data_IF_834439450053
#
_entry.id   IF_834439450053
#
_cell.length_a   1.000
_cell.length_b   1.000
_cell.length_c   1.000
_cell.angle_alpha   90.00
_cell.angle_beta   90.00
_cell.angle_gamma   90.00
#
_symmetry.space_group_name_H-M   'P 1'
#
loop_
_entity.id
_entity.type
_entity.pdbx_description
1 polymer ?
#
# COMPACT_ATOMS: atom_id res chain seq x y z
N UNK A 1 -0.85 -5.49 22.03
CA UNK A 1 -0.74 -5.75 23.22
C UNK A 1 -1.54 -6.86 23.88
N UNK A 2 -2.92 -7.01 23.37
CA UNK A 2 -3.45 -8.28 24.28
C UNK A 2 -2.93 -9.63 23.73
N UNK A 3 -2.45 -10.18 22.82
CA UNK A 3 -1.70 -11.07 22.26
C UNK A 3 -0.03 -11.37 22.70
N UNK A 4 -0.22 -10.12 23.41
CA UNK A 4 1.86 -10.39 23.32
C UNK A 4 2.63 -9.49 25.06
N UNK A 5 3.46 -10.98 25.71
CA UNK A 5 3.90 -9.99 26.60
C UNK A 5 4.69 -8.78 26.38
N UNK A 6 4.46 -8.15 26.98
CA UNK A 6 5.43 -6.42 26.66
C UNK A 6 6.43 -6.86 27.47
N UNK A 7 6.98 -7.48 28.53
CA UNK A 7 8.39 -7.56 28.89
C UNK A 7 9.11 -8.89 28.27
N UNK A 8 8.98 -9.31 27.60
CA UNK A 8 9.25 -10.60 26.28
C UNK A 8 9.54 -9.78 25.18
N UNK A 9 8.78 -8.20 24.61
CA UNK A 9 8.65 -7.63 23.26
C UNK A 9 9.87 -7.11 23.28
N UNK A 10 10.49 -6.95 21.63
CA UNK A 10 11.40 -6.33 21.37
C UNK A 10 10.48 -4.87 20.34
N UNK A 11 10.34 -3.73 20.24
CA UNK A 11 9.48 -2.80 19.18
C UNK A 11 10.92 -2.03 18.20
N UNK A 12 10.63 -2.35 17.09
CA UNK A 12 11.44 -2.20 16.08
C UNK A 12 10.44 -0.35 16.04
N UNK A 13 11.32 0.64 15.69
CA UNK A 13 10.41 1.79 15.63
C UNK A 13 11.90 2.17 14.44
N UNK A 14 10.94 2.65 13.29
CA UNK A 14 11.46 2.46 11.99
C UNK A 14 11.36 3.38 11.67
N UNK A 15 11.75 4.44 11.06
CA UNK A 15 11.72 5.81 10.18
C UNK A 15 12.72 6.37 9.26
N UNK A 16 12.61 6.37 8.28
CA UNK A 16 14.32 7.18 7.30
C UNK A 16 14.20 8.86 8.08
N UNK A 17 12.79 9.49 8.12
CA UNK A 17 13.16 10.82 8.64
C UNK A 17 13.24 10.79 9.93
N UNK A 18 13.00 9.80 10.23
CA UNK A 18 12.96 10.09 11.90
C UNK A 18 11.68 10.64 12.58
N UNK A 19 10.83 11.21 11.86
CA UNK A 19 9.46 12.38 12.20
C UNK A 19 7.80 11.19 11.82
N UNK A 20 7.92 10.29 11.17
CA UNK A 20 6.68 9.96 10.71
C UNK A 20 5.83 9.61 11.97
N UNK A 21 4.43 10.28 11.76
CA UNK A 21 3.89 10.72 13.12
C UNK A 21 3.09 9.20 13.46
N UNK A 22 2.75 8.14 12.22
CA UNK A 22 2.61 6.84 13.19
C UNK A 22 3.22 6.17 13.99
N UNK A 23 4.32 6.17 13.45
CA UNK A 23 5.55 5.57 13.91
C UNK A 23 5.81 6.27 15.32
N UNK A 24 6.16 7.39 15.89
CA UNK A 24 6.27 8.04 16.63
C UNK A 24 5.23 7.59 17.87
N UNK A 25 3.92 7.95 17.35
CA UNK A 25 2.50 7.39 17.95
C UNK A 25 2.47 6.05 18.62
N UNK A 26 2.66 5.33 17.71
CA UNK A 26 2.90 3.90 18.05
C UNK A 26 4.12 3.42 19.61
N UNK A 27 4.75 4.42 19.04
CA UNK A 27 6.66 4.67 19.88
C UNK A 27 5.99 4.86 21.22
N UNK A 28 5.76 5.96 21.38
CA UNK A 28 5.07 6.73 22.54
C UNK A 28 3.97 5.80 23.55
N UNK A 29 3.29 5.23 22.41
CA UNK A 29 2.26 4.17 23.50
C UNK A 29 2.65 3.13 23.91
N UNK A 30 3.62 2.73 23.14
CA UNK A 30 4.16 1.09 23.80
C UNK A 30 5.61 1.77 24.86
N UNK A 31 5.91 3.17 24.70
CA UNK A 31 7.14 3.42 25.53
C UNK A 31 6.63 3.52 26.91
N UNK A 32 5.85 4.23 27.30
CA UNK A 32 4.93 4.54 28.28
C UNK A 32 3.93 3.60 29.02
N UNK A 33 3.64 2.49 28.56
CA UNK A 33 3.09 1.19 28.81
C UNK A 33 4.70 0.74 29.28
N UNK A 34 5.55 -0.09 28.32
CA UNK A 34 6.87 -0.19 29.16
C UNK A 34 7.46 0.25 30.41
N UNK A 35 7.34 1.24 30.44
CA UNK A 35 7.85 2.70 31.22
C UNK A 35 7.31 2.45 32.84
N UNK A 36 5.93 2.10 32.63
CA UNK A 36 5.02 1.43 33.81
C UNK A 36 5.69 0.05 34.33
N UNK A 37 6.48 -0.88 33.89
CA UNK A 37 6.95 -1.99 33.99
C UNK A 37 7.90 -2.22 34.16
N UNK A 38 8.74 -1.59 33.39
CA UNK A 38 10.33 -1.58 33.90
C UNK A 38 11.13 -0.59 34.19
N UNK A 39 10.17 0.69 34.21
CA UNK A 39 11.19 2.30 34.91
C UNK A 39 11.52 2.69 33.87
N UNK A 40 13.03 3.11 34.23
CA UNK A 40 13.89 3.48 33.39
C UNK A 40 14.61 2.61 32.38
N UNK A 41 14.41 0.84 32.75
CA UNK A 41 14.53 0.43 31.39
C UNK A 41 13.92 -0.24 30.79
N UNK A 42 13.06 1.07 30.48
CA UNK A 42 11.73 0.67 28.73
C UNK A 42 12.72 0.98 27.67
N UNK A 43 13.49 1.51 27.67
CA UNK A 43 14.20 1.36 26.53
C UNK A 43 15.05 0.14 26.12
N UNK A 44 15.30 -0.46 26.60
CA UNK A 44 15.89 -1.64 26.29
C UNK A 44 14.93 -2.57 26.08
N UNK A 45 14.31 -2.54 25.51
CA UNK A 45 12.85 -3.37 24.33
C UNK A 45 13.00 -2.64 23.13
N UNK A 46 13.83 -1.34 22.99
CA UNK A 46 13.00 -0.98 21.63
C UNK A 46 14.75 -0.87 20.96
N UNK A 47 14.94 -1.17 19.78
CA UNK A 47 15.78 -0.45 18.82
C UNK A 47 15.31 0.66 17.71
N UNK A 48 16.14 1.07 17.33
CA UNK A 48 15.93 2.13 16.56
C UNK A 48 16.30 1.68 14.50
N UNK A 49 15.81 2.13 13.68
CA UNK A 49 16.38 2.11 12.26
C UNK A 49 15.85 3.44 11.52
N UNK A 50 16.83 4.20 11.40
CA UNK A 50 16.86 5.49 10.62
C UNK A 50 18.24 6.18 10.00
N UNK A 51 18.03 6.80 9.35
CA UNK A 51 19.06 7.88 8.66
C UNK A 51 20.16 8.71 9.92
N UNK A 52 21.46 8.75 9.38
CA UNK A 52 22.35 9.74 10.43
C UNK A 52 21.75 11.07 10.72
N UNK A 53 21.56 11.73 11.91
CA UNK A 53 21.21 12.98 12.43
C UNK A 53 19.93 12.82 12.58
N UNK A 54 18.98 12.36 12.52
CA UNK A 54 17.45 12.44 12.89
C UNK A 54 17.33 12.30 14.03
N UNK A 55 16.21 13.00 13.82
CA UNK A 55 15.43 13.27 15.23
C UNK A 55 15.19 11.96 16.30
N UNK A 56 14.73 10.41 15.57
CA UNK A 56 14.62 9.54 15.94
C UNK A 56 15.71 8.79 16.33
N UNK A 57 17.48 9.00 15.82
CA UNK A 57 18.85 8.75 16.27
C UNK A 57 18.38 9.87 17.84
N UNK A 58 18.28 10.65 18.15
CA UNK A 58 18.29 11.52 18.81
C UNK A 58 17.65 11.09 20.40
N UNK A 59 16.28 10.74 19.98
CA UNK A 59 15.30 10.14 20.74
C UNK A 59 15.79 8.54 21.50
N UNK A 60 16.30 7.73 20.50
CA UNK A 60 16.85 6.74 20.79
C UNK A 60 17.95 6.88 22.07
N UNK A 61 19.07 7.52 21.72
CA UNK A 61 20.22 7.93 22.54
C UNK A 61 19.42 8.30 23.67
N UNK A 62 18.59 9.18 24.13
CA UNK A 62 17.93 10.10 25.17
C UNK A 62 16.62 8.80 25.67
N UNK A 63 16.68 7.83 25.51
CA UNK A 63 15.36 6.90 26.00
C UNK A 63 16.46 5.95 25.84
N UNK A 64 17.38 5.51 26.02
CA UNK A 64 18.69 4.35 26.28
C UNK A 64 18.13 3.15 25.47
N UNK A 65 17.93 3.62 24.10
CA UNK A 65 17.11 2.27 23.31
C UNK A 65 18.55 1.51 23.18
N UNK A 66 18.27 -0.45 23.01
CA UNK A 66 19.23 -0.95 22.92
C UNK A 66 20.11 -1.02 21.64
N UNK A 67 19.69 -0.48 20.75
CA UNK A 67 20.66 -0.33 19.59
C UNK A 67 19.87 0.75 18.68
N UNK A 68 20.48 1.24 18.00
CA UNK A 68 20.46 2.25 16.58
C UNK A 68 20.99 1.56 15.23
N UNK A 69 20.50 1.75 14.42
CA UNK A 69 21.05 1.07 12.77
C UNK A 69 20.92 2.67 12.16
N UNK A 70 21.62 2.63 11.67
CA UNK A 70 21.97 4.35 10.94
C UNK A 70 21.65 3.93 9.28
N UNK A 71 20.62 3.78 8.88
CA UNK A 71 20.96 3.08 7.08
C UNK A 71 21.83 4.57 6.47
N UNK A 72 21.92 4.18 5.32
CA UNK A 72 22.50 4.69 4.51
C UNK A 72 21.23 5.84 4.08
N UNK A 73 21.64 7.12 3.83
CA UNK A 73 20.96 8.47 3.37
C UNK A 73 20.10 8.37 2.02
N UNK A 74 21.67 7.83 1.15
CA UNK A 74 20.61 8.20 0.09
C UNK A 74 20.18 6.90 -0.54
N UNK A 75 19.67 6.04 0.21
CA UNK A 75 18.64 4.90 -0.60
C UNK A 75 16.99 5.61 0.29
N UNK A 76 16.36 5.25 -0.79
CA UNK A 76 14.87 6.14 -0.54
C UNK A 76 14.18 4.55 -0.12
N UNK A 77 12.82 5.43 0.71
CA UNK A 77 12.32 4.44 1.53
C UNK A 77 11.73 2.73 1.06
N UNK A 78 10.85 3.27 -0.36
CA UNK A 78 10.74 2.55 -0.75
C UNK A 78 11.73 1.20 -1.82
N UNK A 79 12.69 1.91 -1.60
CA UNK A 79 14.44 1.14 -2.33
C UNK A 79 15.26 0.32 -0.94
N UNK A 80 14.70 0.06 0.00
CA UNK A 80 15.26 0.20 1.32
C UNK A 80 14.92 -1.25 1.13
N UNK A 81 13.81 -2.20 1.10
CA UNK A 81 14.25 -3.43 1.51
C UNK A 81 15.39 -4.26 1.64
N UNK A 82 16.43 -3.87 1.07
CA UNK A 82 17.56 -5.15 1.16
C UNK A 82 18.70 -3.97 1.64
N UNK A 83 18.09 -2.65 2.72
CA UNK A 83 19.11 -2.44 3.51
C UNK A 83 18.83 -2.23 4.84
N UNK A 84 19.27 -1.83 6.05
CA UNK A 84 18.99 -2.24 7.27
C UNK A 84 17.33 -2.06 7.54
N UNK A 85 16.87 -1.54 6.63
CA UNK A 85 15.21 -1.89 6.96
C UNK A 85 14.85 -3.19 6.87
N UNK A 86 15.02 -3.74 5.78
CA UNK A 86 14.65 -5.35 5.85
C UNK A 86 15.64 -6.32 6.78
N UNK A 87 16.57 -5.98 6.73
CA UNK A 87 17.64 -6.87 7.01
C UNK A 87 17.72 -6.95 8.15
N UNK A 88 17.66 -6.05 9.07
CA UNK A 88 17.50 -6.37 10.40
C UNK A 88 15.93 -7.03 11.34
N UNK A 89 14.91 -6.46 10.76
CA UNK A 89 14.31 -7.80 11.14
C UNK A 89 14.02 -9.13 10.53
N UNK A 90 14.48 -9.39 9.53
CA UNK A 90 14.97 -11.05 8.71
C UNK A 90 15.94 -11.59 9.54
N UNK A 91 17.05 -11.14 10.53
CA UNK A 91 18.28 -11.10 11.35
C UNK A 91 17.36 -11.73 12.33
N UNK A 92 16.60 -11.12 12.74
CA UNK A 92 16.24 -11.02 14.25
C UNK A 92 14.74 -12.25 14.10
N UNK A 93 14.66 -12.53 12.71
CA UNK A 93 13.50 -13.63 12.73
C UNK A 93 14.44 -14.86 12.46
N UNK A 94 15.85 -14.85 12.09
CA UNK A 94 16.61 -16.34 11.98
C UNK A 94 16.64 -16.20 10.76
N UNK A 95 16.53 -15.33 9.78
CA UNK A 95 16.60 -15.31 8.52
C UNK A 95 18.08 -15.14 8.49
N UNK A 96 19.01 -15.92 7.39
CA UNK A 96 20.18 -16.47 7.03
C UNK A 96 20.24 -14.55 5.59
N UNK A 97 20.65 -13.73 6.45
CA UNK A 97 20.61 -12.44 5.74
C UNK A 97 22.05 -12.79 4.37
N UNK A 98 22.96 -13.32 4.63
CA UNK A 98 24.32 -13.78 3.45
C UNK A 98 23.83 -14.29 2.72
N UNK A 99 22.86 -15.32 2.61
CA UNK A 99 22.46 -15.81 1.83
C UNK A 99 20.79 -15.11 0.60
N UNK A 100 20.24 -14.38 1.15
CA UNK A 100 19.87 -13.61 1.02
C UNK A 100 20.15 -11.77 -0.93
N UNK A 101 21.63 -11.74 0.33
CA UNK A 101 22.43 -10.98 -0.35
C UNK A 101 23.12 -11.70 -1.30
N UNK A 102 23.28 -13.05 -1.85
CA UNK A 102 24.03 -13.28 -2.13
C UNK A 102 23.07 -13.50 -3.62
N UNK A 103 21.93 -13.81 -3.41
CA UNK A 103 20.79 -13.87 -4.58
C UNK A 103 20.39 -12.36 -5.24
N UNK A 104 20.46 -10.99 -4.47
CA UNK A 104 20.64 -9.56 -4.47
C UNK A 104 21.64 -9.42 -5.44
N UNK A 105 22.74 -9.91 -4.73
CA UNK A 105 24.16 -9.61 -5.76
C UNK A 105 23.97 -10.39 -7.23
N UNK A 106 23.71 -11.68 -7.39
CA UNK A 106 23.64 -12.11 -8.74
C UNK A 106 22.79 -11.48 -9.44
N UNK A 107 21.65 -10.89 -9.07
CA UNK A 107 20.59 -10.23 -10.14
C UNK A 107 21.25 -8.94 -10.38
N UNK A 108 21.82 -8.43 -9.31
CA UNK A 108 22.76 -6.74 -9.58
C UNK A 108 23.69 -7.34 -10.73
N UNK A 109 24.31 -8.13 -10.65
CA UNK A 109 25.46 -8.51 -11.50
C UNK A 109 24.87 -8.66 -13.05
N UNK A 110 23.98 -9.05 -12.99
CA UNK A 110 22.81 -9.65 -14.02
C UNK A 110 22.47 -8.61 -14.95
N UNK A 111 22.17 -7.32 -13.84
CA UNK A 111 21.08 -6.38 -14.08
C UNK A 111 22.09 -5.20 -14.64
N UNK A 112 23.93 -5.58 -14.93
CA UNK A 112 24.42 -4.89 -15.51
C UNK A 112 25.00 -4.78 -16.83
N UNK A 113 24.22 -6.01 -17.43
CA UNK A 113 24.80 -6.35 -18.73
C UNK A 113 23.78 -5.29 -19.60
N UNK A 114 24.32 -4.88 -20.92
CA UNK A 114 23.51 -3.71 -21.61
C UNK A 114 22.75 -4.00 -22.38
N UNK A 115 22.82 -5.38 -23.19
CA UNK A 115 21.73 -5.59 -23.93
C UNK A 115 20.39 -6.27 -23.00
N UNK A 116 18.75 -5.53 -23.49
CA UNK A 116 17.76 -5.68 -22.90
C UNK A 116 17.68 -7.34 -22.57
N UNK A 117 17.67 -8.08 -23.61
CA UNK A 117 17.21 -9.78 -23.44
C UNK A 117 18.13 -10.08 -21.99
N UNK A 118 19.19 -10.48 -21.84
CA UNK A 118 20.15 -10.52 -20.98
C UNK A 118 20.39 -9.71 -19.67
N UNK A 119 19.38 -8.44 -19.55
CA UNK A 119 19.34 -7.75 -18.44
C UNK A 119 18.07 -7.57 -17.84
N UNK A 120 17.85 -8.53 -16.61
CA UNK A 120 16.54 -8.75 -16.28
C UNK A 120 15.92 -7.82 -15.55
N UNK A 121 16.52 -6.63 -15.10
CA UNK A 121 15.81 -5.29 -14.66
C UNK A 121 15.26 -4.40 -15.88
N UNK A 122 16.34 -4.44 -16.85
CA UNK A 122 15.74 -3.22 -17.87
C UNK A 122 14.91 -4.44 -18.51
N UNK A 123 14.65 -5.46 -18.97
CA UNK A 123 13.70 -6.08 -19.93
C UNK A 123 12.51 -5.96 -19.15
N UNK A 124 12.28 -6.17 -17.66
CA UNK A 124 11.40 -6.17 -16.85
C UNK A 124 10.99 -4.59 -17.17
N UNK A 125 12.03 -3.52 -17.02
CA UNK A 125 11.18 -2.20 -17.04
C UNK A 125 10.65 -1.88 -18.64
N UNK A 126 11.26 -2.25 -19.56
CA UNK A 126 11.32 -1.98 -21.01
C UNK A 126 9.77 -2.94 -21.20
N UNK A 127 9.10 -3.88 -21.02
CA UNK A 127 7.75 -4.55 -20.85
C UNK A 127 7.16 -3.29 -20.37
N UNK A 128 7.23 -3.24 -18.96
CA UNK A 128 6.26 -2.45 -18.66
C UNK A 128 5.69 -1.43 -18.98
N UNK A 129 6.69 -0.50 -19.35
CA UNK A 129 6.75 0.54 -19.92
C UNK A 129 6.11 0.28 -21.47
N UNK A 130 6.29 -0.44 -22.31
CA UNK A 130 5.76 -0.86 -23.75
C UNK A 130 4.32 -1.18 -23.25
N UNK A 131 3.85 -1.65 -22.40
CA UNK A 131 2.23 -2.36 -22.47
C UNK A 131 1.92 -1.40 -21.41
N UNK A 132 2.25 -0.17 -21.21
CA UNK A 132 1.49 0.54 -20.48
C UNK A 132 1.69 1.94 -21.74
N UNK A 133 2.26 2.03 -22.55
CA UNK A 133 2.12 2.98 -23.86
C UNK A 133 1.16 2.11 -24.78
N UNK A 134 1.02 0.58 -25.08
CA UNK A 134 -0.30 0.06 -25.74
C UNK A 134 -1.46 0.64 -24.47
N UNK A 135 -1.89 0.59 -23.89
CA UNK A 135 -3.22 1.33 -22.52
C UNK A 135 -3.52 0.61 -21.70
N UNK A 136 -1.94 -0.72 -21.05
CA UNK A 136 -2.15 -1.48 -20.43
C UNK A 136 -1.24 -1.27 -19.58
N UNK A 137 -1.08 -0.22 -18.46
CA UNK A 137 -0.80 0.29 -17.35
C UNK A 137 -1.25 0.34 -16.16
N UNK A 138 -2.36 -1.54 -15.85
CA UNK A 138 -2.63 -1.63 -14.57
C UNK A 138 -1.72 -3.10 -14.50
N UNK A 139 -1.13 -3.01 -13.96
CA UNK A 139 -0.08 -4.50 -13.82
C UNK A 139 -0.92 -4.96 -12.50
N UNK A 140 -1.41 -5.85 -12.81
CA UNK A 140 -2.12 -6.97 -12.03
C UNK A 140 -1.32 -7.93 -11.61
N UNK A 141 -0.94 -8.39 -10.30
CA UNK A 141 -0.15 -9.10 -9.28
C UNK A 141 -0.93 -10.40 -9.35
N UNK A 142 -0.18 -11.53 -9.92
CA UNK A 142 -0.53 -12.53 -9.49
C UNK A 142 0.24 -13.45 -8.36
N UNK A 143 0.29 -13.35 -7.55
CA UNK A 143 1.25 -13.96 -6.06
C UNK A 143 1.33 -15.56 -5.68
N UNK A 144 2.37 -16.67 -5.82
CA UNK A 144 1.75 -17.61 -5.06
C UNK A 144 1.74 -17.01 -3.45
N UNK A 145 1.15 -18.02 -2.76
CA UNK A 145 0.54 -17.63 -1.67
C UNK A 145 1.32 -17.68 -0.84
N UNK A 146 2.88 -18.15 -0.59
CA UNK A 146 3.58 -18.13 0.25
C UNK A 146 4.53 -16.60 -0.04
N UNK A 147 3.86 -15.46 -1.44
CA UNK A 147 5.24 -14.48 -1.58
C UNK A 147 4.01 -13.64 -1.31
N UNK A 148 2.90 -13.39 -0.80
CA UNK A 148 1.83 -12.23 -0.61
C UNK A 148 2.24 -11.21 -0.32
N UNK A 149 3.27 -11.12 0.78
CA UNK A 149 3.61 -9.96 1.27
C UNK A 149 4.52 -9.38 0.13
N UNK A 150 4.72 -9.80 -0.46
CA UNK A 150 5.83 -9.54 -1.47
C UNK A 150 4.87 -8.23 -2.32
N UNK A 151 3.57 -8.48 -2.70
CA UNK A 151 2.96 -7.71 -3.42
C UNK A 151 2.52 -6.38 -2.92
N UNK A 152 2.64 -5.99 -1.78
CA UNK A 152 2.46 -4.95 -0.69
C UNK A 152 3.73 -3.96 -0.88
N UNK A 153 4.77 -4.45 -0.93
CA UNK A 153 6.18 -3.86 -1.75
C UNK A 153 6.46 -3.38 -2.98
N UNK A 154 5.72 -4.65 -3.64
CA UNK A 154 6.41 -3.84 -5.67
C UNK A 154 4.43 -2.91 -5.58
N UNK A 155 4.00 -2.85 -4.86
CA UNK A 155 2.96 -2.11 -5.44
C UNK A 155 3.37 -0.94 -4.25
N UNK A 156 3.53 -0.23 -3.49
CA UNK A 156 4.27 0.88 -3.39
C UNK A 156 5.46 1.19 -4.25
N UNK A 157 6.56 0.28 -4.56
CA UNK A 157 7.62 0.64 -5.23
C UNK A 157 7.27 1.38 -6.41
N UNK A 158 6.27 1.11 -7.42
CA UNK A 158 5.42 0.92 -8.68
C UNK A 158 4.77 2.77 -8.40
N UNK A 159 3.75 2.40 -7.40
CA UNK A 159 2.73 3.31 -7.09
C UNK A 159 3.52 4.69 -6.93
N UNK A 160 4.80 4.71 -5.95
CA UNK A 160 4.97 6.05 -5.46
C UNK A 160 6.38 6.27 -6.94
N UNK A 161 6.89 5.63 -7.41
CA UNK A 161 7.69 5.97 -8.24
C UNK A 161 7.63 6.51 -9.36
N UNK A 162 6.04 6.24 -10.11
CA UNK A 162 5.49 6.25 -11.42
C UNK A 162 4.08 7.15 -11.39
N UNK A 163 3.77 7.22 -10.55
CA UNK A 163 2.66 7.68 -10.43
C UNK A 163 2.83 9.24 -10.01
N UNK A 164 3.18 10.04 -10.84
CA UNK A 164 3.34 11.22 -10.86
C UNK A 164 2.93 11.75 -12.55
N UNK A 165 2.75 13.55 -12.60
CA UNK A 165 2.61 13.94 -13.23
C UNK A 165 1.71 13.78 -14.51
N UNK A 166 0.72 13.28 -14.40
CA UNK A 166 -0.70 12.78 -15.20
C UNK A 166 0.04 10.92 -15.84
N UNK A 167 1.15 10.73 -15.01
CA UNK A 167 1.53 9.25 -15.63
C UNK A 167 1.42 7.99 -14.18
N UNK A 168 1.74 6.70 -14.82
CA UNK A 168 2.11 5.91 -14.20
C UNK A 168 1.76 4.59 -14.51
N UNK A 169 2.04 3.64 -13.97
CA UNK A 169 1.98 2.41 -13.60
C UNK A 169 0.95 1.99 -12.51
N UNK A 170 -0.60 1.55 -12.54
CA UNK A 170 -1.59 1.28 -11.50
C UNK A 170 -1.14 -0.03 -11.09
N UNK A 171 0.25 -0.50 -9.82
CA UNK A 171 -0.30 -1.56 -9.37
C UNK A 171 -1.64 -2.05 -8.85
N UNK A 172 -2.25 -3.67 -8.98
CA UNK A 172 -3.27 -3.82 -8.75
C UNK A 172 -2.92 -5.23 -7.81
N UNK A 173 -2.55 -5.22 -6.47
CA UNK A 173 -2.40 -6.03 -5.25
C UNK A 173 -3.25 -7.04 -4.96
N UNK A 174 -3.74 -8.39 -4.64
CA UNK A 174 -4.04 -8.92 -3.94
C UNK A 174 -5.79 -9.27 -4.31
N UNK A 175 -5.64 -8.58 -5.89
CA UNK A 175 -7.22 -9.07 -6.58
C UNK A 175 -7.59 -10.07 -6.88
N UNK A 176 -8.98 -10.58 -6.55
CA UNK A 176 -9.12 -12.55 -6.95
C UNK A 176 -9.29 -12.28 -7.95
N UNK A 177 -8.92 -13.32 -8.42
CA UNK A 177 -8.77 -13.78 -10.32
C UNK A 177 -10.16 -13.66 -10.19
N UNK A 178 -10.62 -13.74 -11.40
CA UNK A 178 -11.89 -13.67 -12.35
C UNK A 178 -11.51 -14.42 -13.27
N UNK A 179 -12.76 -14.20 -14.52
CA UNK A 179 -12.60 -14.91 -15.71
C UNK A 179 -11.93 -14.26 -16.87
N UNK A 180 -11.61 -14.39 -17.82
CA UNK A 180 -10.47 -13.74 -18.42
C UNK A 180 -11.90 -12.68 -19.52
N UNK A 181 -13.24 -12.78 -19.36
CA UNK A 181 -13.77 -12.31 -19.92
C UNK A 181 -14.16 -10.78 -18.74
N UNK A 182 -13.92 -10.36 -17.84
CA UNK A 182 -14.27 -9.71 -16.63
C UNK A 182 -13.44 -8.93 -16.33
N UNK A 183 -11.94 -8.96 -17.07
CA UNK A 183 -11.41 -8.23 -17.27
C UNK A 183 -11.29 -6.91 -18.30
N UNK A 184 -10.63 -5.72 -18.21
CA UNK A 184 -10.35 -4.65 -19.20
C UNK A 184 -9.77 -5.01 -20.13
N UNK A 185 -9.48 -4.35 -21.23
CA UNK A 185 -7.92 -4.51 -22.61
C UNK A 185 -6.66 -3.71 -21.58
N UNK A 186 -7.08 -3.11 -20.50
CA UNK A 186 -5.82 -2.39 -19.26
C UNK A 186 -5.14 -3.20 -19.05
N UNK A 187 -4.78 -4.10 -18.83
CA UNK A 187 -4.53 -5.34 -17.77
C UNK A 187 -3.22 -5.69 -18.54
N UNK A 188 -2.01 -5.82 -17.41
CA UNK A 188 -0.87 -6.15 -17.65
C UNK A 188 -0.79 -7.02 -16.42
N UNK A 189 -0.55 -8.54 -16.54
CA UNK A 189 -1.05 -9.46 -15.73
C UNK A 189 1.25 -9.92 -15.52
N UNK A 190 1.71 -9.92 -14.35
CA UNK A 190 2.46 -10.52 -13.14
C UNK A 190 2.51 -11.39 -12.60
N UNK A 191 2.71 -12.43 -12.91
CA UNK A 191 2.49 -13.96 -12.24
C UNK A 191 3.98 -14.31 -11.30
N UNK A 192 4.34 -14.20 -10.66
CA UNK A 192 4.97 -14.33 -9.73
C UNK A 192 4.71 -16.13 -9.06
N UNK A 193 5.50 -17.07 -9.51
CA UNK A 193 5.11 -18.24 -9.04
C UNK A 193 6.83 -18.81 -7.86
N UNK A 194 5.87 -19.21 -6.69
CA UNK A 194 6.83 -20.24 -6.12
C UNK A 194 7.09 -21.54 -6.76
N UNK A 195 8.04 -21.99 -7.17
CA UNK A 195 7.88 -22.90 -8.02
C UNK A 195 7.92 -24.22 -7.45
N UNK A 196 8.50 -24.39 -5.94
CA UNK A 196 8.55 -25.80 -5.30
C UNK A 196 7.56 -25.68 -4.73
N UNK A 197 6.10 -25.02 -4.58
CA UNK A 197 4.70 -25.10 -4.32
C UNK A 197 3.76 -24.28 -5.23
N UNK A 198 3.29 -24.91 -6.36
CA UNK A 198 2.43 -24.40 -7.12
C UNK A 198 1.12 -24.58 -6.80
N UNK A 199 -0.09 -23.39 -6.81
CA UNK A 199 -0.80 -23.51 -7.45
C UNK A 199 -1.60 -23.38 -8.21
N UNK A 200 -2.24 -25.13 -8.94
CA UNK A 200 -3.21 -25.63 -10.02
C UNK A 200 -4.09 -24.63 -9.83
N UNK A 201 -4.87 -23.76 -9.48
CA UNK A 201 -5.89 -22.72 -9.85
C UNK A 201 -5.33 -21.88 -10.41
N UNK A 202 -4.35 -21.26 -9.78
CA UNK A 202 -3.16 -20.02 -10.57
C UNK A 202 -3.19 -19.92 -11.83
N UNK A 203 -2.44 -21.39 -12.06
CA UNK A 203 -1.56 -22.06 -13.25
C UNK A 203 -3.15 -22.10 -14.26
N UNK A 204 -3.93 -22.44 -13.82
CA UNK A 204 -4.80 -22.26 -14.92
C UNK A 204 -5.60 -21.36 -15.13
N UNK A 205 -6.00 -20.46 -14.01
CA UNK A 205 -6.52 -19.30 -14.49
C UNK A 205 -5.19 -18.81 -15.48
N UNK A 206 -3.97 -18.18 -15.19
CA UNK A 206 -3.06 -18.17 -16.31
C UNK A 206 -3.05 -18.12 -17.48
N UNK A 207 -3.17 -19.63 -17.66
CA UNK A 207 -3.40 -20.39 -19.09
C UNK A 207 -4.31 -19.90 -20.04
N UNK A 208 -5.54 -19.40 -19.63
CA UNK A 208 -6.85 -18.76 -19.53
C UNK A 208 -6.67 -17.48 -19.90
N UNK A 209 -6.05 -16.97 -19.63
CA UNK A 209 -5.92 -15.19 -19.72
C UNK A 209 -4.89 -15.50 -20.77
N UNK A 210 -3.85 -15.97 -20.86
CA UNK A 210 -3.42 -16.05 -22.10
C UNK A 210 -3.49 -16.29 -23.62
N UNK A 211 -4.41 -17.56 -23.01
CA UNK A 211 -5.61 -18.04 -24.25
C UNK A 211 -6.67 -16.89 -25.28
N UNK A 212 -6.97 -15.63 -24.05
CA UNK A 212 -7.92 -14.90 -24.30
C UNK A 212 -7.05 -13.72 -24.50
N UNK A 213 -5.94 -13.74 -24.66
CA UNK A 213 -5.04 -12.45 -25.42
C UNK A 213 -4.57 -11.71 -24.27
N UNK A 214 -4.87 -11.55 -23.24
CA UNK A 214 -4.21 -10.97 -22.22
C UNK A 214 -2.86 -11.25 -21.86
N UNK A 215 -2.13 -10.15 -21.68
CA UNK A 215 -0.39 -10.33 -21.71
C UNK A 215 -0.03 -10.70 -20.60
N UNK A 216 0.72 -11.47 -20.41
CA UNK A 216 1.37 -12.39 -18.81
C UNK A 216 2.93 -12.36 -18.82
N UNK A 217 3.39 -11.68 -17.81
CA UNK A 217 4.97 -11.44 -17.67
C UNK A 217 4.97 -12.66 -16.43
N UNK A 218 5.75 -13.98 -16.80
CA UNK A 218 5.78 -14.89 -15.56
C UNK A 218 7.43 -14.71 -15.27
N UNK A 219 7.31 -15.05 -13.94
CA UNK A 219 8.39 -15.04 -12.86
C UNK A 219 8.17 -15.83 -12.12
N UNK A 220 9.79 -17.06 -12.51
CA UNK A 220 9.82 -18.41 -11.21
C UNK A 220 10.79 -17.89 -10.71
N UNK A 221 10.15 -18.61 -8.96
CA UNK A 221 11.04 -18.76 -7.55
C UNK A 221 11.21 -19.97 -7.31
N UNK A 222 12.70 -20.30 -7.54
CA UNK A 222 12.82 -21.69 -7.23
C UNK A 222 13.29 -22.03 -5.71
N UNK A 223 13.84 -20.97 -4.94
CA UNK A 223 13.64 -20.99 -3.31
C UNK A 223 12.90 -19.70 -2.65
N UNK A 224 13.07 -19.56 -1.81
CA UNK A 224 12.21 -18.09 -1.26
C UNK A 224 13.52 -17.01 -0.70
N UNK A 225 15.06 -17.68 -0.92
CA UNK A 225 15.81 -16.40 -0.82
C UNK A 225 15.92 -16.12 -2.18
N UNK A 226 15.45 -16.71 -3.52
CA UNK A 226 15.66 -15.85 -4.60
C UNK A 226 14.49 -14.54 -4.42
N UNK A 227 13.95 -14.64 -3.29
CA UNK A 227 12.88 -13.68 -3.08
C UNK A 227 13.58 -11.54 -3.16
N UNK A 228 15.05 -12.03 -2.96
CA UNK A 228 15.99 -10.64 -2.49
C UNK A 228 16.49 -10.56 -4.09
N UNK A 229 16.40 -11.85 -4.89
CA UNK A 229 16.83 -10.67 -6.27
C UNK A 229 15.69 -10.39 -6.75
N UNK A 230 14.43 -10.95 -6.56
CA UNK A 230 13.19 -9.78 -7.25
C UNK A 230 13.16 -8.61 -6.84
N UNK A 231 13.06 -8.11 -5.36
CA UNK A 231 13.84 -7.03 -4.71
C UNK A 231 14.43 -5.85 -5.85
N UNK A 232 15.98 -6.39 -5.97
CA UNK A 232 16.89 -5.85 -6.60
C UNK A 232 16.36 -5.60 -8.33
N UNK A 233 15.50 -6.90 -9.05
CA UNK A 233 15.33 -6.75 -10.85
C UNK A 233 14.04 -5.54 -10.29
N UNK A 234 13.21 -5.61 -9.29
CA UNK A 234 12.00 -4.54 -9.17
C UNK A 234 12.73 -2.98 -9.29
N UNK A 235 13.67 -3.39 -8.75
CA UNK A 235 14.14 -2.02 -8.14
C UNK A 235 14.51 -0.88 -9.80
N UNK A 236 15.33 -2.17 -10.01
CA UNK A 236 16.09 -1.85 -11.38
C UNK A 236 14.82 -1.29 -12.51
N UNK A 237 14.25 -2.42 -12.46
CA UNK A 237 12.71 -2.39 -13.55
C UNK A 237 11.71 -1.00 -13.55
N UNK A 238 11.71 -0.83 -12.35
CA UNK A 238 10.99 0.77 -11.92
C UNK A 238 11.98 1.84 -12.18
N UNK A 239 12.97 2.03 -11.88
CA UNK A 239 13.81 3.12 -12.37
C UNK A 239 13.68 3.05 -14.03
N UNK A 240 13.98 2.48 -14.83
CA UNK A 240 13.89 2.05 -16.50
C UNK A 240 12.30 2.22 -16.52
N UNK A 241 11.34 2.20 -15.98
CA UNK A 241 10.35 2.36 -16.41
C UNK A 241 10.32 4.11 -15.61
N UNK A 242 10.39 4.57 -14.98
CA UNK A 242 10.61 5.79 -14.44
C UNK A 242 10.86 6.59 -16.13
N UNK A 243 12.39 6.34 -16.31
CA UNK A 243 13.14 7.11 -17.43
C UNK A 243 11.89 6.63 -18.35
N UNK A 244 11.69 5.58 -18.87
CA UNK A 244 11.08 5.65 -20.41
C UNK A 244 10.08 6.21 -20.43
N UNK A 245 9.03 6.60 -18.95
CA UNK A 245 8.30 7.03 -19.08
C UNK A 245 8.52 8.93 -18.81
N UNK A 246 9.97 9.13 -18.41
CA UNK A 246 10.60 10.18 -18.66
C UNK A 246 10.22 11.15 -17.59
N UNK A 247 10.19 10.40 -16.22
CA UNK A 247 10.12 11.24 -14.76
C UNK A 247 11.01 10.76 -13.96
N UNK A 248 11.24 11.51 -13.24
CA UNK A 248 12.29 10.85 -11.58
C UNK A 248 11.35 9.81 -10.72
N UNK A 249 11.97 8.74 -10.54
CA UNK A 249 11.56 7.43 -9.87
C UNK A 249 11.75 7.40 -8.70
N UNK A 250 12.59 8.48 -8.26
CA UNK A 250 12.92 8.31 -6.80
C UNK A 250 12.36 9.45 -5.81
N UNK A 251 12.04 10.64 -6.68
CA UNK A 251 10.93 11.38 -5.96
C UNK A 251 9.28 11.20 -5.38
N UNK A 252 8.60 11.74 -4.40
CA UNK A 252 7.13 11.77 -3.82
C UNK A 252 5.89 12.91 -3.82
N UNK A 253 6.60 13.85 -5.14
CA UNK A 253 5.92 15.47 -4.81
C UNK A 253 4.47 15.83 -3.99
N UNK A 254 4.03 14.56 -4.09
CA UNK A 254 2.01 14.69 -4.01
C UNK A 254 1.51 13.98 -2.96
N UNK A 255 2.33 13.20 -1.66
CA UNK A 255 1.99 13.04 -0.77
C UNK A 255 2.02 14.05 0.42
N UNK A 256 2.70 15.02 0.17
CA UNK A 256 2.79 16.07 0.83
C UNK A 256 1.67 16.43 1.55
N UNK A 257 0.93 17.33 0.36
CA UNK A 257 -0.30 18.10 0.89
C UNK A 257 -1.24 17.40 1.44
N UNK A 258 -1.36 15.95 1.48
CA UNK A 258 -1.92 15.38 2.95
C UNK A 258 -1.75 15.00 4.21
N UNK A 259 -0.55 15.77 3.82
CA UNK A 259 0.35 15.48 5.52
C UNK A 259 0.15 16.92 5.92
N UNK A 260 0.25 17.89 5.46
CA UNK A 260 0.04 19.75 5.58
C UNK A 260 -1.27 19.59 6.02
N UNK A 261 -2.43 19.10 5.27
CA UNK A 261 -3.88 18.77 5.69
C UNK A 261 -4.19 18.14 7.13
N UNK A 262 -3.61 17.07 7.01
CA UNK A 262 -3.45 15.93 8.30
C UNK A 262 -3.36 17.35 9.46
N UNK A 263 -2.03 17.98 9.35
CA UNK A 263 -1.89 18.67 10.43
C UNK A 263 -2.84 19.73 10.64
N UNK A 264 -3.33 21.07 9.59
CA UNK A 264 -4.20 21.27 9.94
C UNK A 264 -5.25 21.17 10.05
N UNK A 265 -5.84 19.92 10.28
CA UNK A 265 -7.24 19.42 10.80
C UNK A 265 -6.46 19.27 12.63
N UNK A 266 -5.52 18.51 12.90
CA UNK A 266 -4.89 18.19 14.32
C UNK A 266 -5.16 19.52 14.89
N UNK A 267 -4.74 20.69 14.39
CA UNK A 267 -4.23 21.97 15.31
C UNK A 267 -5.59 22.70 15.13
N UNK A 268 -6.44 22.64 14.54
CA UNK A 268 -8.19 23.21 14.23
C UNK A 268 -8.55 21.95 15.76
N UNK A 269 -8.70 20.82 15.98
CA UNK A 269 -9.11 20.11 16.64
C UNK A 269 -8.50 20.07 17.93
N UNK A 270 -7.44 20.34 18.33
CA UNK A 270 -6.39 21.28 19.51
C UNK A 270 -7.28 22.88 20.04
N UNK A 271 -7.04 23.68 18.92
CA UNK A 271 -7.85 24.84 19.37
C UNK A 271 -9.58 24.87 19.54
N UNK A 272 -10.23 23.74 19.32
CA UNK A 272 -12.08 23.70 19.10
C UNK A 272 -12.45 22.49 19.71
N UNK A 273 -11.68 21.67 19.90
CA UNK A 273 -12.07 20.34 20.83
C UNK A 273 -13.00 19.27 19.34
N UNK A 274 -13.10 19.73 18.21
CA UNK A 274 -13.62 19.23 17.14
C UNK A 274 -13.19 19.20 16.08
N UNK A 275 -13.01 18.29 15.16
CA UNK A 275 -12.70 18.21 13.95
C UNK A 275 -13.68 18.10 12.36
N UNK A 276 -13.09 18.80 11.90
CA UNK A 276 -14.22 19.36 10.67
C UNK A 276 -14.63 18.38 9.91
N UNK A 277 -15.75 17.31 9.68
CA UNK A 277 -16.14 16.04 9.29
C UNK A 277 -15.96 16.48 7.23
N UNK A 278 -15.49 15.64 6.65
CA UNK A 278 -16.13 16.01 5.01
C UNK A 278 -17.60 15.48 4.60
N UNK A 279 -18.25 16.16 3.57
CA UNK A 279 -19.23 15.32 3.34
C UNK A 279 -19.25 13.73 3.01
N UNK A 280 -20.48 13.38 3.75
CA UNK A 280 -20.59 11.93 3.84
C UNK A 280 -21.61 11.46 3.32
N UNK A 281 -22.07 10.34 2.61
CA UNK A 281 -23.52 9.75 1.55
C UNK A 281 -23.91 9.37 3.34
N UNK A 282 -25.22 9.32 3.29
CA UNK A 282 -26.26 8.82 4.08
C UNK A 282 -26.10 7.87 4.04
N UNK A 283 -26.24 6.56 5.02
CA UNK A 283 -26.48 5.04 5.51
C UNK A 283 -27.94 4.48 4.39
N UNK A 284 -29.19 6.07 4.38
CA UNK A 284 -30.19 5.58 3.86
C UNK A 284 -29.80 5.44 1.97
N UNK A 285 -29.00 6.35 1.73
CA UNK A 285 -28.84 6.99 0.14
C UNK A 285 -27.59 6.12 -0.15
N UNK A 286 -27.19 5.00 0.38
CA UNK A 286 -25.85 4.75 -0.34
C UNK A 286 -25.77 3.90 -1.39
N UNK A 287 -27.21 2.99 -1.49
CA UNK A 287 -27.13 2.16 -3.13
C UNK A 287 -26.82 3.31 -3.95
N UNK A 288 -28.11 4.02 -3.75
CA UNK A 288 -27.91 4.95 -5.15
C UNK A 288 -27.02 6.26 -5.27
N UNK A 289 -26.33 6.70 -4.28
CA UNK A 289 -25.15 7.60 -4.40
C UNK A 289 -23.84 6.16 -4.61
N UNK A 290 -23.69 4.73 -4.52
CA UNK A 290 -22.95 4.10 -4.69
C UNK A 290 -23.07 3.93 -6.30
N UNK A 291 -24.07 3.86 -6.70
CA UNK A 291 -24.31 3.74 -8.61
C UNK A 291 -23.97 4.41 -8.96
N UNK A 292 -24.62 5.77 -8.47
CA UNK A 292 -24.65 7.47 -9.20
C UNK A 292 -23.06 7.34 -9.33
N UNK A 293 -22.01 6.81 -8.35
CA UNK A 293 -20.38 7.31 -8.49
C UNK A 293 -19.92 6.57 -8.91
N UNK A 294 -20.39 4.68 -9.36
CA UNK A 294 -19.67 3.47 -10.48
C UNK A 294 -19.89 4.50 -12.02
N UNK A 295 -21.52 4.97 -11.89
CA UNK A 295 -21.28 6.07 -13.66
C UNK A 295 -20.13 6.44 -13.76
N UNK A 296 -19.29 7.63 -12.87
CA UNK A 296 -18.02 7.92 -13.57
C UNK A 296 -16.81 6.79 -14.12
N UNK A 297 -16.83 5.70 -13.48
CA UNK A 297 -16.15 4.27 -14.48
C UNK A 297 -16.00 4.35 -15.63
N UNK A 298 -15.32 4.61 -16.54
CA UNK A 298 -14.85 4.67 -18.13
C UNK A 298 -13.67 3.61 -17.99
N UNK A 299 -13.88 2.98 -19.24
CA UNK A 299 -12.54 2.07 -19.68
C UNK A 299 -11.35 2.55 -19.57
N UNK A 300 -10.08 1.84 -19.03
CA UNK A 300 -8.78 2.39 -18.48
C UNK A 300 -9.04 3.19 -16.79
N UNK A 301 -10.29 3.53 -16.44
CA UNK A 301 -10.42 3.60 -14.95
C UNK A 301 -10.22 3.14 -14.02
N UNK A 302 -9.38 3.04 -13.01
CA UNK A 302 -9.63 2.14 -11.80
C UNK A 302 -10.29 2.73 -10.60
N UNK A 303 -10.68 1.69 -9.47
CA UNK A 303 -11.62 2.04 -8.48
C UNK A 303 -10.88 1.83 -7.27
N UNK A 304 -10.29 2.44 -6.52
CA UNK A 304 -10.05 2.15 -5.46
C UNK A 304 -10.82 2.65 -4.16
N UNK A 305 -10.37 1.27 -2.96
CA UNK A 305 -11.32 0.90 -1.79
C UNK A 305 -10.40 1.48 -0.83
N UNK A 306 -10.35 2.85 -0.15
CA UNK A 306 -10.00 3.46 0.61
C UNK A 306 -10.23 3.03 1.96
N UNK A 307 -9.76 2.15 2.99
CA UNK A 307 -10.38 1.93 4.64
C UNK A 307 -9.55 1.91 5.46
N UNK A 308 -10.12 3.14 5.91
CA UNK A 308 -9.86 3.34 7.56
C UNK A 308 -10.67 2.68 8.60
N UNK A 309 -10.63 1.34 8.43
CA UNK A 309 -11.59 0.31 9.04
C UNK A 309 -10.56 -0.95 9.57
N UNK A 310 -11.03 -1.15 10.56
CA UNK A 310 -10.20 -2.39 11.22
C UNK A 310 -10.09 -3.63 10.35
N UNK A 311 -8.22 -3.88 10.16
CA UNK A 311 -7.81 -5.44 9.49
C UNK A 311 -8.43 -6.51 9.93
N UNK A 312 -9.61 -7.03 10.53
CA UNK A 312 -9.70 -8.66 10.60
C UNK A 312 -10.51 -8.80 9.54
N UNK A 313 -10.65 -10.41 9.32
CA UNK A 313 -10.54 -11.11 8.53
C UNK A 313 -12.29 -10.87 7.76
N UNK A 314 -13.35 -10.29 9.15
CA UNK A 314 -14.95 -10.41 8.41
C UNK A 314 -14.48 -8.74 7.48
N UNK A 315 -14.39 -7.46 8.19
CA UNK A 315 -14.11 -6.59 7.13
C UNK A 315 -13.31 -6.90 5.75
N UNK A 316 -12.01 -7.39 5.38
CA UNK A 316 -11.20 -7.36 4.70
C UNK A 316 -11.75 -8.93 3.55
N UNK A 317 -12.57 -9.36 4.85
CA UNK A 317 -13.47 -10.43 3.19
C UNK A 317 -14.28 -9.63 2.44
N UNK A 318 -15.28 -8.76 3.30
CA UNK A 318 -16.40 -8.07 2.64
C UNK A 318 -15.74 -7.12 1.48
N UNK A 319 -14.45 -6.19 1.98
CA UNK A 319 -13.87 -5.48 1.22
C UNK A 319 -13.31 -6.65 -0.05
N UNK A 320 -12.75 -7.50 -0.02
CA UNK A 320 -12.25 -8.35 -1.06
C UNK A 320 -13.64 -8.60 -1.62
N UNK A 321 -14.45 -8.97 -1.41
CA UNK A 321 -15.91 -9.45 -2.25
C UNK A 321 -16.36 -8.32 -3.27
N UNK A 322 -16.65 -7.28 -2.61
CA UNK A 322 -16.98 -5.71 -3.26
C UNK A 322 -15.68 -5.77 -3.98
N UNK A 323 -14.31 -5.72 -3.85
CA UNK A 323 -13.87 -5.64 -5.71
C UNK A 323 -13.86 -6.39 -6.15
N UNK A 324 -14.16 -8.09 -6.22
CA UNK A 324 -14.81 -9.13 -7.07
C UNK A 324 -16.10 -8.72 -7.48
N UNK A 325 -17.09 -8.06 -7.01
CA UNK A 325 -18.22 -7.41 -7.63
C UNK A 325 -17.92 -6.76 -8.77
N UNK A 326 -16.88 -5.59 -8.27
CA UNK A 326 -17.04 -4.10 -8.89
C UNK A 326 -16.13 -4.78 -10.15
N UNK A 327 -15.35 -5.52 -10.58
CA UNK A 327 -14.45 -6.37 -11.18
C UNK A 327 -15.90 -6.49 -12.54
N UNK A 328 -16.34 -7.29 -12.41
CA UNK A 328 -17.43 -7.08 -13.05
C UNK A 328 -17.98 -6.26 -14.35
N UNK A 329 -17.41 -5.15 -14.03
CA UNK A 329 -17.73 -3.97 -14.87
C UNK A 329 -16.68 -3.79 -15.38
N UNK A 330 -15.43 -4.75 -15.77
CA UNK A 330 -14.01 -4.50 -16.62
C UNK A 330 -13.57 -3.33 -16.12
N UNK A 331 -13.28 -3.39 -14.44
CA UNK A 331 -12.15 -2.13 -14.20
C UNK A 331 -11.56 -2.43 -13.32
N UNK A 332 -10.15 -2.17 -13.02
CA UNK A 332 -9.79 -1.93 -12.17
C UNK A 332 -9.75 -1.99 -10.71
N UNK A 333 -9.59 -2.69 -9.55
CA UNK A 333 -9.63 -2.24 -8.07
C UNK A 333 -8.86 -2.72 -7.09
N UNK A 334 -8.62 -1.71 -6.59
CA UNK A 334 -7.36 -1.74 -6.00
C UNK A 334 -8.15 -1.26 -4.04
N UNK A 335 -7.28 -1.81 -3.03
CA UNK A 335 -7.64 -1.79 -1.48
C UNK A 335 -6.37 -1.40 -1.23
N UNK A 336 -6.75 0.02 -0.36
CA UNK A 336 -5.38 0.31 0.62
C UNK A 336 -6.36 0.75 1.89
N UNK A 337 -5.50 0.12 3.09
CA UNK A 337 -5.77 0.56 4.35
C UNK A 337 -4.94 1.97 4.45
N UNK A 338 -5.88 2.83 5.48
CA UNK A 338 -5.30 3.86 6.21
C UNK A 338 -4.97 3.70 7.28
N UNK A 339 -3.71 4.43 7.39
CA UNK A 339 -3.08 5.24 6.60
C UNK A 339 -1.37 4.83 5.86
N UNK A 340 -1.64 3.55 6.35
CA UNK A 340 -0.30 2.93 5.20
C UNK A 340 -0.46 3.05 3.91
N UNK A 341 -1.31 2.99 2.64
CA UNK A 341 -1.61 3.07 1.53
C UNK A 341 -1.54 4.98 1.16
N UNK A 342 -1.28 5.83 2.49
CA UNK A 342 -0.95 7.19 2.44
C UNK A 342 0.65 7.58 1.89
N UNK A 343 1.59 6.11 2.42
CA UNK A 343 2.92 6.25 2.10
C UNK A 343 2.98 4.97 1.29
N UNK A 344 2.27 4.83 0.30
CA UNK A 344 2.67 4.29 -0.99
C UNK A 344 1.54 4.16 -2.15
N UNK A 345 0.28 3.88 -2.37
CA UNK A 345 -0.27 4.36 -3.94
C UNK A 345 -1.43 5.79 -3.70
N UNK A 346 -0.74 6.35 -2.35
CA UNK A 346 -1.22 7.82 -2.03
C UNK A 346 -0.53 8.91 -3.13
N UNK A 347 1.22 8.68 -3.58
CA UNK A 347 1.28 9.50 -4.52
C UNK A 347 1.09 9.54 -5.58
N UNK A 348 0.31 8.24 -6.69
CA UNK A 348 0.00 7.52 -7.25
C UNK A 348 -1.81 8.55 -7.63
N UNK A 349 -2.39 8.14 -6.47
CA UNK A 349 -4.06 8.67 -6.46
C UNK A 349 -3.95 10.14 -6.36
N UNK A 350 -3.10 10.68 -6.47
CA UNK A 350 -3.17 12.29 -6.11
C UNK A 350 -2.11 13.26 -7.44
N UNK A 351 -0.81 12.10 -8.21
CA UNK A 351 0.03 12.37 -9.02
C UNK A 351 -0.10 11.91 -10.54
N UNK A 352 -0.61 10.53 -10.69
CA UNK A 352 -0.97 9.81 -11.70
C UNK A 352 -2.05 10.53 -12.35
N UNK A 353 -2.43 9.56 -13.85
CA UNK A 353 -3.63 10.43 -14.44
C UNK A 353 -4.89 10.55 -13.49
N UNK A 354 -5.80 10.93 -14.22
CA UNK A 354 -6.96 11.44 -13.44
C UNK A 354 -8.15 10.15 -14.26
N UNK A 355 -8.08 9.31 -13.89
CA UNK A 355 -8.56 7.83 -13.92
C UNK A 355 -9.26 6.94 -12.30
N UNK A 356 -8.37 7.77 -11.79
CA UNK A 356 -8.87 7.18 -10.24
C UNK A 356 -10.07 7.41 -9.83
N UNK A 357 -11.21 6.65 -9.17
CA UNK A 357 -13.25 6.40 -8.72
C UNK A 357 -12.18 6.06 -6.95
N UNK A 358 -12.82 6.88 -6.42
CA UNK A 358 -12.44 6.47 -5.03
C UNK A 358 -13.33 6.90 -3.92
N UNK A 359 -13.43 5.44 -2.82
CA UNK A 359 -14.56 5.49 -2.07
C UNK A 359 -13.79 5.38 -1.19
N UNK A 360 -14.12 6.76 0.09
CA UNK A 360 -13.22 6.51 1.57
C UNK A 360 -14.32 5.89 2.39
N UNK A 361 -13.83 4.63 3.06
CA UNK A 361 -14.82 3.95 3.64
C UNK A 361 -13.81 4.48 5.57
N UNK A 362 -14.84 5.52 6.46
CA UNK A 362 -14.30 5.60 7.59
C UNK A 362 -15.01 4.77 8.76
N UNK A 363 -14.44 3.79 9.19
CA UNK A 363 -15.24 3.59 10.46
C UNK A 363 -14.75 3.92 12.00
N UNK A 364 -15.53 3.84 13.31
CA UNK A 364 -15.25 3.94 14.58
C UNK A 364 -14.79 2.97 14.83
N UNK A 365 -13.36 3.18 15.75
CA UNK A 365 -13.21 2.14 16.59
C UNK A 365 -14.32 1.50 17.96
N UNK A 366 -13.76 0.61 18.53
CA UNK A 366 -14.66 0.50 19.48
C UNK A 366 -13.88 1.17 20.79
N UNK A 367 -12.68 1.04 21.04
CA UNK A 367 -11.86 1.66 21.84
C UNK A 367 -11.15 3.16 21.27
N UNK A 368 -10.96 4.19 21.34
CA UNK A 368 -10.32 4.93 21.53
C UNK A 368 -9.52 5.11 22.45
N UNK A 369 -7.62 5.40 22.29
CA UNK A 369 -7.08 4.72 23.05
C UNK A 369 -6.69 6.71 22.60
N UNK A 370 -5.97 7.16 23.73
CA UNK A 370 -5.19 8.74 23.93
C UNK A 370 -3.88 8.02 23.43
N UNK A 371 -2.95 9.34 22.77
CA UNK A 371 -1.53 8.60 22.77
C UNK A 371 -0.31 9.62 23.16
N UNK A 372 0.16 8.84 24.12
CA UNK A 372 0.75 9.92 25.20
C UNK A 372 1.69 11.04 24.97
N UNK A 373 1.89 12.00 25.08
CA UNK A 373 2.33 13.35 24.78
C UNK A 373 1.95 13.84 24.11
N UNK A 374 0.60 13.62 23.09
CA UNK A 374 -0.62 14.18 22.23
C UNK A 374 -1.82 14.68 23.06
N UNK A 375 -2.01 15.45 22.33
CA UNK A 375 -3.30 16.57 22.88
C UNK A 375 -4.27 15.69 22.10
N UNK A 376 -4.34 14.40 21.32
CA UNK A 376 -5.02 13.72 20.33
C UNK A 376 -5.15 12.31 20.75
N UNK A 377 -6.10 11.63 20.29
CA UNK A 377 -5.73 9.86 20.44
C UNK A 377 -5.90 9.78 19.20
N UNK A 378 -5.85 8.07 18.75
CA UNK A 378 -5.81 7.72 17.96
C UNK A 378 -6.54 7.69 16.79
N UNK A 379 -7.69 7.51 17.45
CA UNK A 379 -9.21 8.14 16.57
C UNK A 379 -9.22 8.99 16.00
N UNK A 380 -8.45 9.95 16.42
CA UNK A 380 -8.48 11.67 16.28
C UNK A 380 -7.39 12.01 15.00
N UNK A 381 -6.29 10.92 15.07
CA UNK A 381 -5.02 11.31 14.15
C UNK A 381 -5.53 10.30 12.88
N UNK A 382 -6.51 9.25 13.36
CA UNK A 382 -6.85 8.23 12.00
C UNK A 382 -7.96 9.18 11.27
N UNK A 383 -8.97 10.04 11.73
CA UNK A 383 -9.96 10.51 10.86
C UNK A 383 -9.62 11.91 10.84
N UNK A 384 -8.11 12.43 11.24
CA UNK A 384 -7.66 13.47 10.71
C UNK A 384 -7.43 13.00 9.08
N UNK A 385 -6.24 12.33 9.21
CA UNK A 385 -5.27 11.21 7.81
C UNK A 385 -6.55 10.93 6.51
N UNK A 386 -7.68 10.07 7.12
CA UNK A 386 -8.81 9.99 6.48
C UNK A 386 -9.31 11.69 5.31
N UNK A 387 -9.25 12.73 6.81
CA UNK A 387 -10.31 13.81 5.98
C UNK A 387 -9.43 14.54 5.09
N UNK A 388 -8.04 14.25 5.81
CA UNK A 388 -6.56 15.51 4.92
C UNK A 388 -6.33 14.69 3.84
N UNK A 389 -6.91 13.33 3.36
CA UNK A 389 -6.87 12.85 2.22
C UNK A 389 -7.55 12.89 1.48
N UNK A 390 -8.79 12.74 2.00
CA UNK A 390 -10.44 13.21 1.12
C UNK A 390 -10.03 14.61 0.33
N UNK A 391 -9.90 15.57 1.15
CA UNK A 391 -9.50 17.08 1.01
C UNK A 391 -8.17 17.23 -0.26
N UNK A 392 -7.48 16.26 -0.33
CA UNK A 392 -6.28 16.28 -0.94
C UNK A 392 -6.90 15.66 -2.52
N UNK A 393 -7.23 14.58 -2.21
CA UNK A 393 -8.15 13.74 -3.39
C UNK A 393 -9.24 14.98 -3.90
N UNK A 394 -9.60 15.88 -3.57
CA UNK A 394 -10.39 16.92 -3.64
C UNK A 394 -10.60 18.10 -4.59
N UNK A 395 -8.60 18.75 -3.79
CA UNK A 395 -8.26 19.75 -4.35
C UNK A 395 -7.19 19.19 -5.81
N UNK A 396 -7.25 17.99 -6.07
CA UNK A 396 -6.96 17.55 -7.47
C UNK A 396 -8.15 17.03 -8.32
N UNK A 397 -9.10 17.44 -7.71
CA UNK A 397 -10.16 17.17 -9.10
C UNK A 397 -10.48 15.74 -8.96
N UNK A 398 -10.19 14.89 -8.24
CA UNK A 398 -10.34 13.42 -8.11
C UNK A 398 -11.94 13.22 -7.65
N UNK A 399 -12.55 11.79 -8.73
CA UNK A 399 -14.05 11.44 -8.20
C UNK A 399 -13.46 10.68 -7.08
N UNK A 400 -13.99 11.40 -5.83
CA UNK A 400 -13.90 10.79 -4.70
C UNK A 400 -15.45 10.96 -3.46
N UNK A 401 -15.47 10.17 -3.12
CA UNK A 401 -17.32 10.01 -2.05
C UNK A 401 -16.49 9.17 -0.91
N UNK A 402 -17.14 9.83 0.43
CA UNK A 402 -16.92 8.86 1.26
C UNK A 402 -18.09 8.57 2.24
N UNK A 403 -18.08 7.91 3.01
CA UNK A 403 -19.15 6.90 3.79
C UNK A 403 -18.69 6.31 5.36
N UNK A 404 -19.31 7.28 6.27
CA UNK A 404 -18.70 7.29 7.70
C UNK A 404 -19.50 5.80 7.87
N UNK A 405 -18.72 4.92 8.63
CA UNK A 405 -19.66 3.68 8.78
C UNK A 405 -19.44 3.54 10.24
N UNK A 406 -19.83 4.09 11.06
CA UNK A 406 -19.52 4.47 12.21
C UNK A 406 -19.22 3.38 13.51
N UNK A 407 -19.76 2.60 14.05
CA UNK A 407 -19.80 1.28 14.55
C UNK A 407 -20.31 0.52 13.95
N UNK A 408 -20.70 0.40 12.36
CA UNK A 408 -21.38 -0.08 11.92
C UNK A 408 -20.75 -1.25 10.78
N UNK A 409 -19.43 -1.12 10.45
CA UNK A 409 -18.18 -0.76 9.62
C UNK A 409 -18.78 -3.04 8.85
N UNK A 410 -19.35 -3.65 9.36
CA UNK A 410 -18.90 -5.19 9.08
C UNK A 410 -20.91 -5.39 8.60
N UNK A 411 -21.95 -4.42 9.27
CA UNK A 411 -22.82 -5.04 9.04
C UNK A 411 -23.26 -3.84 7.44
N UNK A 412 -22.68 -2.73 7.32
CA UNK A 412 -23.04 -1.99 6.12
C UNK A 412 -22.03 -2.64 5.09
N UNK A 413 -20.76 -2.73 4.94
CA UNK A 413 -19.89 -3.19 4.19
C UNK A 413 -20.41 -4.97 3.45
N UNK A 414 -21.48 -5.50 4.24
CA UNK A 414 -22.42 -6.36 3.85
C UNK A 414 -23.35 -6.26 3.39
N UNK A 415 -24.19 -5.68 3.35
CA UNK A 415 -25.06 -4.58 2.92
C UNK A 415 -24.70 -4.13 1.31
N UNK A 416 -23.50 -3.74 1.52
CA UNK A 416 -22.61 -3.40 -0.17
C UNK A 416 -22.49 -4.71 -0.66
N UNK A 417 -22.03 -5.76 0.10
CA UNK A 417 -21.74 -6.83 -0.82
C UNK A 417 -23.26 -7.61 -1.24
N UNK A 418 -24.21 -7.47 -0.70
CA UNK A 418 -25.78 -8.19 -0.92
C UNK A 418 -25.89 -7.27 -2.62
N UNK A 419 -26.01 -5.62 -2.11
CA UNK A 419 -26.47 -4.90 -3.10
C UNK A 419 -25.59 -5.21 -4.47
N UNK A 420 -24.29 -5.13 -4.42
CA UNK A 420 -23.46 -5.58 -5.41
C UNK A 420 -23.76 -6.68 -6.53
N UNK A 421 -23.90 -8.00 -5.47
CA UNK A 421 -24.35 -9.24 -5.83
C UNK A 421 -25.99 -9.11 -7.04
N UNK A 422 -26.65 -8.25 -6.21
CA UNK A 422 -27.76 -8.29 -7.01
C UNK A 422 -28.00 -7.02 -8.25
N UNK A 423 -27.49 -6.31 -8.41
CA UNK A 423 -27.19 -5.19 -8.99
C UNK A 423 -26.87 -5.31 -10.37
N UNK A 424 -27.47 -4.93 -11.65
CA UNK A 424 -27.19 -4.97 -13.11
C UNK A 424 -26.44 -4.26 -13.50
N UNK A 425 -25.06 -4.60 -13.40
CA UNK A 425 -24.04 -3.67 -14.17
C UNK A 425 -24.32 -2.83 -15.37
N UNK A 426 -25.16 -3.47 -16.29
CA UNK A 426 -26.39 -3.07 -17.61
C UNK A 426 -26.56 -1.62 -16.97
N UNK A 427 -27.60 -1.13 -16.51
CA UNK A 427 -28.09 -0.53 -15.65
C UNK A 427 -27.01 0.90 -15.40
N UNK A 428 -25.78 0.07 -14.98
CA UNK A 428 -24.87 1.33 -14.40
C UNK A 428 -24.29 2.06 -15.64
N UNK A 429 -24.06 1.58 -16.94
CA UNK A 429 -23.97 1.98 -18.20
C UNK A 429 -24.59 2.66 -18.87
N UNK A 430 -26.17 2.87 -18.99
CA UNK A 430 -27.15 3.23 -19.84
C UNK A 430 -28.01 4.43 -18.98
N UNK A 431 -27.49 5.35 -18.59
CA UNK A 431 -28.60 6.49 -17.77
C UNK A 431 -27.62 7.54 -18.21
#
# INVERSE_FOLDING_TARGET
ERRSNLEKTLFIVSAKSGTTLETLSFFEYFYEKLKKIKGNKAGEHFVAITDPGTPLETLARERSFRKTFLNPEDIGGRYSALSYFGLVPAALMGIQVERLLDQADRMAEACRHPSPEQNPGLWLGAHLTAWAQAGRDKVTFILSPTLTAFGYWVEQLLAESTGKEDRGLVPIESERLGTPDEYGEDRLFVYIRFHPTPDQRQEKSIRLLEEQGHPVIRLNLESLSDLSAEFFRWEVATVVAGALLQMDAFDEPNVQESKDLTKTLLDRFIQSGKLPEPPSIPEENMEESLLNHLRHLKQGSYLSLLAYLPRISSVHRSLQEIRFQLQRMKCATTLGYGPRYLHSTGQLHKGGKNEGIFILLVGRDQEDIPIPGQPYSFGTLKKAQAWGDFQALKNKGRKVISLDLDYKAEAILNRMVRFLQQASFEEAKEC
#
